data_IF_665066749861
#
_entry.id   IF_665066749861
#
_cell.length_a   1.000
_cell.length_b   1.000
_cell.length_c   1.000
_cell.angle_alpha   90.00
_cell.angle_beta   90.00
_cell.angle_gamma   90.00
#
_symmetry.space_group_name_H-M   'P 1'
#
loop_
_entity.id
_entity.type
_entity.pdbx_description
1 polymer ?
#
# COMPACT_ATOMS: atom_id res chain seq x y z
N UNK A 1 73.19 -5.99 30.85
CA UNK A 1 72.03 -6.82 30.11
C UNK A 1 70.77 -6.02 29.91
N UNK A 2 70.37 -5.91 29.26
CA UNK A 2 69.24 -5.98 28.63
C UNK A 2 69.07 -5.86 27.22
N UNK A 3 68.22 -7.07 26.51
CA UNK A 3 68.01 -6.78 25.40
C UNK A 3 66.70 -6.44 24.75
N UNK A 4 67.01 -5.50 23.43
CA UNK A 4 65.97 -4.99 22.15
C UNK A 4 65.72 -6.20 21.51
N UNK A 5 64.02 -6.51 21.74
CA UNK A 5 63.96 -7.46 20.02
C UNK A 5 63.49 -6.76 19.31
N UNK A 6 63.73 -6.44 18.32
CA UNK A 6 63.07 -6.25 16.66
C UNK A 6 62.40 -7.39 16.26
N UNK A 7 61.25 -7.44 15.89
CA UNK A 7 60.11 -7.86 15.50
C UNK A 7 60.04 -7.45 13.93
N UNK A 8 60.93 -8.10 12.83
CA UNK A 8 60.22 -8.02 11.77
C UNK A 8 59.40 -8.50 10.94
N UNK A 9 58.30 -7.92 11.10
CA UNK A 9 57.17 -8.18 10.11
C UNK A 9 57.19 -8.34 8.43
N UNK A 10 57.77 -9.48 7.65
CA UNK A 10 57.38 -9.38 6.39
C UNK A 10 56.35 -9.39 5.81
N UNK A 11 56.04 -8.41 5.21
CA UNK A 11 54.63 -8.42 4.05
C UNK A 11 54.63 -9.06 2.91
N UNK A 12 53.41 -10.71 2.75
CA UNK A 12 53.70 -10.90 1.40
C UNK A 12 53.02 -9.97 -0.18
N UNK A 13 53.79 -10.70 -1.03
CA UNK A 13 53.55 -9.74 -2.37
C UNK A 13 51.95 -9.63 -2.72
N UNK A 14 51.12 -9.14 -3.36
CA UNK A 14 50.16 -8.44 -3.90
C UNK A 14 49.84 -9.23 -5.38
N UNK A 15 49.05 -10.32 -5.36
CA UNK A 15 48.60 -10.73 -6.61
C UNK A 15 48.14 -10.03 -7.35
N UNK A 16 48.59 -9.99 -8.93
CA UNK A 16 47.98 -9.18 -10.02
C UNK A 16 46.42 -9.19 -10.42
N UNK A 17 45.54 -8.15 -10.65
CA UNK A 17 44.21 -8.30 -11.14
C UNK A 17 44.24 -8.67 -12.49
N UNK A 18 43.12 -9.49 -12.65
CA UNK A 18 42.83 -9.87 -14.64
C UNK A 18 42.53 -8.61 -14.87
N UNK A 19 43.72 -8.23 -16.51
CA UNK A 19 42.48 -7.20 -17.07
C UNK A 19 41.22 -7.02 -17.60
N UNK A 20 40.61 -6.51 -18.79
CA UNK A 20 39.14 -6.30 -18.68
C UNK A 20 39.23 -7.38 -20.13
N UNK A 21 38.15 -7.98 -20.22
CA UNK A 21 38.07 -8.85 -21.43
C UNK A 21 37.13 -8.38 -22.37
N UNK A 22 37.54 -9.05 -23.31
CA UNK A 22 37.14 -7.93 -24.56
C UNK A 22 35.87 -8.69 -24.94
N UNK A 23 35.20 -7.35 -25.49
CA UNK A 23 33.81 -8.02 -25.92
C UNK A 23 33.44 -8.63 -26.86
N UNK A 24 33.00 -9.63 -26.97
CA UNK A 24 32.02 -10.59 -27.73
C UNK A 24 30.86 -10.18 -28.33
N UNK A 25 30.80 -10.03 -29.48
CA UNK A 25 29.00 -9.18 -29.41
C UNK A 25 27.43 -10.49 -30.38
N UNK A 26 27.20 -10.53 -28.94
CA UNK A 26 25.75 -11.20 -28.96
C UNK A 26 24.71 -11.11 -30.28
N UNK A 27 24.54 -12.17 -31.03
CA UNK A 27 24.15 -12.65 -32.55
C UNK A 27 22.43 -12.16 -32.66
N UNK A 28 21.43 -11.90 -31.04
CA UNK A 28 20.35 -11.87 -30.83
C UNK A 28 19.63 -10.78 -30.89
N UNK A 29 20.58 -9.35 -31.36
CA UNK A 29 19.63 -7.94 -31.34
C UNK A 29 19.20 -8.06 -33.32
N UNK A 30 18.34 -8.24 -33.53
CA UNK A 30 17.58 -8.38 -34.44
C UNK A 30 15.69 -7.84 -34.41
N UNK A 31 16.02 -6.34 -34.25
CA UNK A 31 14.15 -5.60 -34.06
C UNK A 31 13.73 -5.69 -35.56
N UNK A 32 12.53 -6.48 -35.88
CA UNK A 32 11.19 -5.92 -36.69
C UNK A 32 11.01 -4.81 -36.94
N UNK A 33 11.54 -3.72 -38.07
CA UNK A 33 10.66 -2.63 -38.29
C UNK A 33 9.17 -2.69 -38.58
N UNK A 34 8.60 -2.14 -37.32
CA UNK A 34 6.50 -2.25 -37.69
C UNK A 34 6.18 -1.17 -38.75
N UNK A 35 5.44 -1.38 -39.41
CA UNK A 35 4.78 -0.95 -40.55
C UNK A 35 3.84 0.11 -40.20
N UNK A 36 3.52 1.43 -40.90
CA UNK A 36 3.49 2.57 -40.60
C UNK A 36 1.51 2.44 -40.45
N UNK A 37 0.82 3.31 -39.93
CA UNK A 37 -0.87 3.30 -39.63
C UNK A 37 -1.47 4.19 -40.86
N UNK A 38 -2.27 3.84 -41.23
CA UNK A 38 -3.15 4.55 -41.91
C UNK A 38 -4.23 5.14 -41.42
N UNK A 39 -4.08 6.36 -41.79
CA UNK A 39 -5.18 7.82 -41.50
C UNK A 39 -6.50 7.81 -41.68
N UNK A 40 -7.54 8.14 -40.98
CA UNK A 40 -8.73 8.54 -40.90
C UNK A 40 -9.81 8.48 -41.40
N UNK A 41 -10.76 8.34 -41.36
CA UNK A 41 -12.07 9.23 -41.44
C UNK A 41 -13.57 9.32 -40.76
N UNK A 42 -13.21 10.74 -39.86
CA UNK A 42 -14.54 10.80 -39.26
C UNK A 42 -15.62 10.92 -40.15
N UNK A 43 -16.56 10.01 -39.76
CA UNK A 43 -17.99 10.98 -40.57
C UNK A 43 -19.04 11.44 -39.38
N UNK A 44 -19.14 12.90 -39.36
CA UNK A 44 -20.51 13.48 -38.51
C UNK A 44 -21.58 13.04 -38.74
N UNK A 45 -22.36 12.63 -38.07
CA UNK A 45 -23.98 12.43 -37.79
C UNK A 45 -24.69 12.92 -36.21
N UNK A 46 -25.63 14.01 -37.73
CA UNK A 46 -26.80 14.63 -36.48
C UNK A 46 -27.30 13.88 -35.77
N UNK A 47 -27.71 15.05 -34.60
CA UNK A 47 -28.84 15.40 -33.80
C UNK A 47 -29.84 15.42 -34.23
N UNK A 48 -30.85 14.44 -33.14
CA UNK A 48 -32.60 14.97 -33.41
C UNK A 48 -32.52 14.99 -32.21
N UNK A 49 -33.54 15.71 -31.73
CA UNK A 49 -34.16 16.94 -30.92
C UNK A 49 -34.93 16.56 -29.29
N UNK A 50 -34.65 17.49 -28.39
CA UNK A 50 -34.63 17.87 -27.38
C UNK A 50 -36.67 17.42 -26.78
N UNK A 51 -37.16 16.78 -26.10
CA UNK A 51 -39.00 16.33 -25.52
C UNK A 51 -38.67 16.64 -24.74
N UNK A 52 -39.64 17.35 -24.47
CA UNK A 52 -39.89 18.33 -23.05
C UNK A 52 -40.65 16.56 -21.89
N UNK A 53 -40.24 16.93 -20.62
CA UNK A 53 -40.96 15.93 -19.70
C UNK A 53 -41.41 17.07 -18.98
N UNK A 54 -42.78 17.04 -18.33
CA UNK A 54 -43.57 17.82 -17.17
C UNK A 54 -42.85 17.47 -16.03
N UNK A 55 -42.72 18.17 -15.23
CA UNK A 55 -42.77 18.14 -13.65
C UNK A 55 -44.01 17.95 -13.22
N UNK A 56 -44.41 16.70 -12.32
CA UNK A 56 -45.25 16.96 -11.15
C UNK A 56 -44.83 16.88 -10.00
N UNK A 57 -45.42 18.27 -9.59
CA UNK A 57 -45.06 18.36 -8.20
C UNK A 57 -45.90 17.77 -7.24
N UNK A 58 -45.13 16.71 -6.33
CA UNK A 58 -46.33 15.94 -4.98
C UNK A 58 -45.15 16.80 -3.65
N UNK A 59 -45.90 17.64 -3.08
CA UNK A 59 -45.69 17.77 -1.91
C UNK A 59 -45.94 17.36 -0.79
N UNK A 60 -45.27 17.15 0.33
CA UNK A 60 -45.59 16.48 1.83
C UNK A 60 -45.09 14.87 2.28
N UNK A 61 -44.17 15.52 2.96
CA UNK A 61 -44.29 14.76 4.67
C UNK A 61 -42.53 14.76 4.82
N UNK A 62 -42.34 15.73 6.15
CA UNK A 62 -40.80 15.41 6.63
C UNK A 62 -40.21 14.37 6.77
N UNK A 63 -39.57 13.68 6.04
CA UNK A 63 -38.39 12.27 5.80
C UNK A 63 -37.51 12.39 6.92
N UNK A 64 -36.86 11.07 6.91
CA UNK A 64 -35.27 10.95 7.58
C UNK A 64 -34.22 11.57 7.20
N UNK A 65 -34.36 12.54 6.18
CA UNK A 65 -33.41 13.19 5.15
C UNK A 65 -32.79 13.68 5.85
N UNK A 66 -32.99 14.50 6.66
CA UNK A 66 -32.27 15.31 7.29
C UNK A 66 -30.58 15.02 8.36
N UNK A 67 -31.12 13.88 8.67
CA UNK A 67 -30.04 12.98 9.65
C UNK A 67 -29.35 12.18 8.83
N UNK A 68 -29.77 11.61 7.59
CA UNK A 68 -28.89 11.27 6.29
C UNK A 68 -28.29 12.01 5.03
N UNK A 69 -28.40 13.43 5.43
CA UNK A 69 -27.88 14.43 4.39
C UNK A 69 -27.04 14.80 5.37
N UNK A 70 -27.16 15.16 6.75
CA UNK A 70 -26.12 15.73 8.08
C UNK A 70 -24.88 14.50 7.75
N UNK A 71 -25.80 13.15 7.57
CA UNK A 71 -24.44 12.43 7.78
C UNK A 71 -23.68 12.21 6.39
N UNK A 72 -24.37 12.14 5.29
CA UNK A 72 -23.91 12.54 4.09
C UNK A 72 -22.66 13.28 3.76
N UNK A 73 -23.09 14.83 4.21
CA UNK A 73 -22.20 15.93 4.43
C UNK A 73 -21.11 15.78 4.89
N UNK A 74 -21.52 15.07 6.31
CA UNK A 74 -19.95 14.29 7.33
C UNK A 74 -19.25 13.62 6.79
N UNK A 75 -19.79 12.51 5.66
CA UNK A 75 -18.87 11.69 5.22
C UNK A 75 -18.04 12.42 4.00
N UNK A 76 -18.30 13.37 3.13
CA UNK A 76 -18.27 13.97 2.07
C UNK A 76 -16.95 15.11 2.78
N UNK A 77 -17.09 15.04 3.98
CA UNK A 77 -16.20 15.99 4.64
C UNK A 77 -14.75 15.09 5.20
N UNK A 78 -15.26 13.77 5.68
CA UNK A 78 -14.06 13.29 5.81
C UNK A 78 -13.17 12.60 4.30
N UNK A 79 -14.04 12.48 3.67
CA UNK A 79 -13.33 12.36 2.03
C UNK A 79 -12.57 13.04 1.94
N UNK A 80 -12.88 14.71 1.77
CA UNK A 80 -11.78 15.17 1.44
C UNK A 80 -10.81 15.66 1.98
N UNK A 81 -11.29 15.49 3.91
CA UNK A 81 -9.90 15.65 4.09
C UNK A 81 -8.85 14.57 4.31
N UNK A 82 -9.19 13.45 3.98
CA UNK A 82 -8.14 12.15 3.67
C UNK A 82 -7.50 12.75 1.91
N UNK A 83 -8.13 12.94 1.11
CA UNK A 83 -7.70 13.67 0.29
C UNK A 83 -6.93 14.47 -0.14
N UNK A 84 -6.84 15.52 0.86
CA UNK A 84 -5.83 16.66 1.20
C UNK A 84 -4.89 16.17 2.35
N UNK A 85 -4.58 15.47 3.07
CA UNK A 85 -4.05 14.58 3.77
C UNK A 85 -3.26 13.84 2.89
N UNK A 86 -3.49 13.16 2.24
CA UNK A 86 -2.69 12.82 0.82
C UNK A 86 -2.27 13.09 0.15
N UNK A 87 -2.77 14.19 -0.72
CA UNK A 87 -1.78 15.87 -1.25
C UNK A 87 -0.51 16.04 -0.48
N UNK A 88 -1.12 16.55 0.61
CA UNK A 88 -0.30 17.27 1.51
C UNK A 88 1.07 15.78 1.70
N UNK A 89 1.11 14.94 1.87
CA UNK A 89 2.31 13.79 2.05
C UNK A 89 2.63 14.18 0.53
N UNK A 90 1.97 13.61 -0.10
CA UNK A 90 2.50 13.37 -1.71
C UNK A 90 3.16 14.81 -2.31
N UNK A 91 3.38 15.88 -1.44
CA UNK A 91 3.95 17.05 -2.18
C UNK A 91 5.65 16.88 -1.52
N UNK A 92 5.37 16.44 0.14
CA UNK A 92 6.63 16.24 0.45
C UNK A 92 7.43 15.12 0.08
N UNK A 93 6.96 13.95 0.47
CA UNK A 93 7.66 13.01 -0.51
C UNK A 93 8.04 12.87 -1.85
N UNK A 94 7.93 13.36 -2.79
CA UNK A 94 8.12 14.07 -4.42
C UNK A 94 9.33 14.94 -4.03
N UNK A 95 9.56 15.68 -2.77
CA UNK A 95 10.72 16.67 -3.24
C UNK A 95 12.16 15.33 -2.42
N UNK A 96 11.76 14.02 -1.83
CA UNK A 96 13.14 13.70 -0.99
C UNK A 96 12.94 12.47 -2.11
N UNK A 97 12.43 12.15 -2.92
CA UNK A 97 12.29 11.02 -3.77
C UNK A 97 13.23 11.01 -5.19
N UNK A 98 14.56 10.15 -4.46
CA UNK A 98 15.06 9.87 -5.91
C UNK A 98 16.49 11.32 -5.78
N UNK A 99 16.27 11.77 -4.56
CA UNK A 99 17.53 12.72 -4.84
C UNK A 99 18.86 12.67 -3.70
N UNK A 100 19.62 12.91 -4.40
CA UNK A 100 21.21 12.44 -3.84
C UNK A 100 21.67 13.45 -2.84
N UNK A 101 20.74 12.27 -1.67
CA UNK A 101 21.62 12.63 -0.21
C UNK A 101 22.90 11.88 -0.03
N UNK A 102 23.40 12.36 0.67
CA UNK A 102 24.84 11.90 1.06
C UNK A 102 24.10 11.17 2.22
N UNK A 103 24.68 9.75 1.60
CA UNK A 103 23.35 8.68 3.24
C UNK A 103 24.65 8.74 4.10
N UNK A 104 24.91 9.55 4.97
CA UNK A 104 24.96 9.81 6.27
C UNK A 104 24.68 8.59 7.30
N UNK A 105 25.49 7.74 7.46
CA UNK A 105 24.80 6.51 8.10
C UNK A 105 25.54 7.60 9.78
N UNK A 106 24.27 8.22 9.86
CA UNK A 106 23.90 8.90 11.14
C UNK A 106 22.84 8.19 11.79
N UNK A 107 23.11 7.07 12.92
CA UNK A 107 22.40 6.80 13.69
C UNK A 107 20.73 7.55 13.41
N UNK A 108 19.67 6.99 12.80
CA UNK A 108 18.36 7.76 12.80
C UNK A 108 17.78 9.02 12.14
N UNK A 109 18.95 9.45 10.83
CA UNK A 109 18.32 10.65 10.72
C UNK A 109 18.97 10.14 9.01
N UNK A 110 18.52 8.86 8.44
CA UNK A 110 18.41 9.15 6.97
C UNK A 110 17.65 10.01 6.16
N UNK A 111 17.20 9.97 5.31
CA UNK A 111 16.55 11.00 4.05
C UNK A 111 15.30 10.57 3.82
N UNK A 112 15.06 9.30 4.21
CA UNK A 112 13.65 8.36 4.25
C UNK A 112 13.13 8.35 5.75
N UNK A 113 13.87 8.36 6.64
CA UNK A 113 12.99 9.08 8.24
C UNK A 113 12.31 10.32 7.88
N UNK A 114 13.23 11.49 7.85
CA UNK A 114 12.88 12.75 7.34
C UNK A 114 11.63 13.09 6.79
N UNK A 115 11.85 11.91 5.42
CA UNK A 115 10.92 12.22 4.64
C UNK A 115 9.35 11.90 5.05
N UNK A 116 9.88 10.20 6.24
CA UNK A 116 8.40 9.96 6.82
C UNK A 116 8.00 10.26 7.28
N UNK A 117 8.45 11.39 8.89
CA UNK A 117 8.30 12.36 9.63
C UNK A 117 7.61 13.71 8.97
N UNK A 118 8.25 14.80 8.19
CA UNK A 118 7.41 15.45 7.55
C UNK A 118 6.30 15.35 6.34
N UNK A 119 5.86 14.21 5.94
CA UNK A 119 4.75 13.72 5.74
C UNK A 119 3.73 13.36 6.60
N UNK A 120 4.05 12.43 7.88
CA UNK A 120 3.32 12.57 8.63
C UNK A 120 2.75 13.70 9.35
N UNK A 121 3.55 14.59 9.55
CA UNK A 121 3.54 15.92 10.39
C UNK A 121 2.55 16.32 9.29
N UNK A 122 2.60 16.49 7.77
CA UNK A 122 2.10 17.43 7.03
C UNK A 122 0.58 16.46 7.11
N UNK A 123 0.50 15.22 6.70
CA UNK A 123 -0.94 14.69 7.39
C UNK A 123 -2.14 15.07 8.40
N UNK A 124 -1.25 15.10 9.71
CA UNK A 124 -2.04 15.26 10.82
C UNK A 124 -2.15 16.80 10.61
N UNK A 125 -1.34 17.65 10.83
CA UNK A 125 -1.80 19.03 10.61
C UNK A 125 -3.31 19.32 9.27
N UNK A 126 -3.31 18.96 8.45
CA UNK A 126 -4.24 18.71 7.70
C UNK A 126 -5.82 18.22 8.78
N UNK A 127 -5.70 17.07 9.02
CA UNK A 127 -6.54 15.93 9.43
C UNK A 127 -7.07 17.20 11.33
N UNK A 128 -5.93 16.98 11.74
CA UNK A 128 -6.41 18.43 12.99
C UNK A 128 -6.84 19.44 12.89
N UNK A 129 -6.48 20.22 12.12
CA UNK A 129 -7.05 21.32 11.64
C UNK A 129 -8.83 20.83 11.49
N UNK A 130 -8.55 20.45 10.95
CA UNK A 130 -9.94 20.06 10.52
C UNK A 130 -11.32 19.35 11.32
N UNK A 131 -10.41 18.53 12.07
CA UNK A 131 -11.17 17.63 13.17
C UNK A 131 -10.35 17.92 14.45
N UNK A 132 -10.74 18.64 15.27
CA UNK A 132 -9.62 18.60 16.27
C UNK A 132 -9.65 17.78 17.78
N UNK A 133 -10.85 17.09 17.99
CA UNK A 133 -11.06 16.23 18.34
C UNK A 133 -11.14 14.19 17.62
N UNK A 134 -10.57 14.19 16.98
CA UNK A 134 -9.99 12.91 16.09
C UNK A 134 -8.51 12.65 16.69
N UNK A 135 -8.24 11.26 16.77
CA UNK A 135 -7.23 10.86 17.43
C UNK A 135 -6.53 10.80 16.06
N UNK A 136 -4.65 10.58 15.92
CA UNK A 136 -4.31 9.85 15.25
C UNK A 136 -3.36 8.73 15.80
N UNK A 137 -2.98 7.66 14.94
CA UNK A 137 -2.21 6.87 15.40
C UNK A 137 -1.16 6.42 14.04
N UNK A 138 0.10 7.38 14.10
CA UNK A 138 1.21 7.52 13.09
C UNK A 138 2.65 6.09 13.58
N UNK A 139 3.12 5.90 12.44
CA UNK A 139 4.37 4.95 12.68
C UNK A 139 5.52 5.26 13.86
N UNK A 140 5.47 6.62 13.55
CA UNK A 140 6.93 7.25 13.97
C UNK A 140 6.45 8.41 15.47
N UNK A 141 5.05 8.34 15.68
CA UNK A 141 4.82 9.03 16.42
C UNK A 141 3.69 8.36 17.66
N UNK A 142 2.54 7.41 17.28
CA UNK A 142 2.33 6.67 17.90
C UNK A 142 0.92 7.21 17.95
N UNK A 143 0.11 6.92 19.16
CA UNK A 143 -1.06 7.68 19.70
C UNK A 143 -0.82 9.58 19.58
N UNK A 144 -1.77 10.02 19.04
CA UNK A 144 -2.45 11.27 19.17
C UNK A 144 -3.28 11.61 19.57
N UNK A 145 -3.76 12.33 20.75
CA UNK A 145 -5.05 12.55 20.92
C UNK A 145 -5.15 14.07 22.17
N UNK A 146 -5.99 14.82 21.53
CA UNK A 146 -6.08 16.43 22.59
C UNK A 146 -7.31 15.34 23.64
N UNK A 147 -7.95 14.48 23.41
CA UNK A 147 -8.62 13.78 24.52
C UNK A 147 -8.49 12.60 24.42
N UNK A 148 -8.91 12.16 26.01
CA UNK A 148 -8.27 10.31 26.25
C UNK A 148 -9.03 9.68 25.36
N UNK A 149 -10.15 9.70 24.73
CA UNK A 149 -10.68 9.10 23.91
C UNK A 149 -11.05 9.81 22.76
N UNK A 150 -11.19 8.77 21.34
CA UNK A 150 -11.71 9.71 20.01
C UNK A 150 -12.77 8.28 19.42
N UNK A 151 -13.77 9.04 19.21
CA UNK A 151 -14.72 7.67 18.09
C UNK A 151 -14.26 7.90 16.69
N UNK A 152 -13.42 8.60 16.32
CA UNK A 152 -12.40 8.75 15.14
C UNK A 152 -10.96 8.44 15.28
N UNK A 153 -10.25 7.60 14.74
CA UNK A 153 -8.91 7.71 14.67
C UNK A 153 -8.44 7.43 13.18
N UNK A 154 -7.25 8.23 13.02
CA UNK A 154 -6.53 8.32 11.63
C UNK A 154 -5.24 7.43 11.93
N UNK A 155 -5.07 6.39 11.00
CA UNK A 155 -4.22 5.47 11.03
C UNK A 155 -2.95 6.00 9.63
N UNK A 156 -2.26 6.22 10.04
CA UNK A 156 -1.20 6.60 8.99
C UNK A 156 0.14 5.99 8.95
N UNK A 157 0.11 5.51 8.01
CA UNK A 157 1.87 5.56 7.41
C UNK A 157 2.45 6.44 6.18
N UNK A 158 3.12 7.19 6.24
CA UNK A 158 3.43 8.15 5.29
C UNK A 158 4.46 7.11 4.25
N UNK A 159 5.15 6.24 4.44
CA UNK A 159 5.77 5.51 3.36
C UNK A 159 5.93 3.56 3.40
N UNK A 160 4.80 3.55 3.38
CA UNK A 160 4.61 1.89 2.86
C UNK A 160 5.77 1.55 2.10
N UNK A 161 6.68 0.45 2.13
CA UNK A 161 8.03 0.50 0.97
C UNK A 161 8.78 1.48 0.95
N UNK A 162 9.21 1.76 2.32
CA UNK A 162 10.59 2.33 2.88
C UNK A 162 11.81 2.21 1.40
N UNK A 163 12.24 0.43 1.51
CA UNK A 163 13.67 0.26 0.64
C UNK A 163 12.67 0.72 -0.73
N UNK A 164 11.45 0.50 -1.28
CA UNK A 164 11.30 0.79 -2.84
C UNK A 164 11.68 2.38 -2.79
N UNK A 165 11.28 3.28 -1.65
CA UNK A 165 11.76 4.83 -1.60
C UNK A 165 13.25 4.73 -1.64
N UNK A 166 13.84 4.25 -0.65
CA UNK A 166 15.11 4.30 -0.71
C UNK A 166 15.96 3.81 -1.89
N UNK A 167 15.42 2.82 -2.58
CA UNK A 167 15.97 2.78 -3.87
C UNK A 167 15.65 3.22 -5.53
N UNK A 168 14.69 4.31 -4.97
CA UNK A 168 14.42 4.48 -5.73
C UNK A 168 13.52 3.91 -6.34
N UNK A 169 12.62 3.00 -5.96
CA UNK A 169 11.65 1.73 -7.13
C UNK A 169 10.19 3.13 -6.68
N UNK A 170 9.45 3.38 -7.77
CA UNK A 170 8.21 4.45 -7.48
C UNK A 170 6.78 3.46 -7.01
N UNK A 171 7.15 2.32 -6.30
CA UNK A 171 6.20 1.46 -5.70
C UNK A 171 5.97 1.14 -4.32
N UNK A 172 5.97 2.14 -3.37
CA UNK A 172 5.89 2.53 -1.94
C UNK A 172 4.86 3.02 -2.21
N UNK A 173 3.55 3.30 -1.71
CA UNK A 173 3.09 4.46 -0.87
C UNK A 173 2.61 4.84 0.67
N UNK A 174 1.78 5.77 0.67
CA UNK A 174 0.99 6.46 1.55
C UNK A 174 -0.13 5.91 1.61
N UNK A 175 -0.57 5.68 3.18
CA UNK A 175 -1.84 4.81 4.02
C UNK A 175 -2.53 5.83 4.44
N UNK A 176 -3.54 5.76 4.72
CA UNK A 176 -4.53 6.72 5.56
C UNK A 176 -5.81 5.98 5.85
N UNK A 177 -6.08 5.37 6.84
CA UNK A 177 -7.25 4.51 7.24
C UNK A 177 -7.98 5.80 8.37
N UNK A 178 -9.20 5.73 8.59
CA UNK A 178 -10.28 6.23 9.33
C UNK A 178 -10.42 4.91 10.21
N UNK A 179 -10.53 4.77 11.07
CA UNK A 179 -11.55 3.95 11.63
C UNK A 179 -12.58 5.30 12.64
N UNK A 180 -13.72 4.29 12.62
CA UNK A 180 -15.27 4.56 13.62
C UNK A 180 -15.05 3.59 14.61
N UNK A 181 -15.03 3.75 15.49
CA UNK A 181 -15.41 3.08 16.76
C UNK A 181 -14.01 1.41 16.56
N UNK A 182 -13.18 1.70 15.91
CA UNK A 182 -12.52 0.63 15.86
C UNK A 182 -12.38 -0.14 14.59
N UNK A 183 -13.64 0.17 13.79
CA UNK A 183 -13.86 -0.49 12.71
C UNK A 183 -13.29 0.73 11.36
N UNK A 184 -12.29 0.19 10.16
CA UNK A 184 -12.05 1.02 9.23
C UNK A 184 -13.06 1.29 8.10
N UNK A 185 -13.05 2.83 8.08
CA UNK A 185 -14.42 2.65 7.50
C UNK A 185 -13.73 3.75 5.94
N UNK A 186 -12.88 4.36 6.12
CA UNK A 186 -12.40 5.19 4.50
C UNK A 186 -10.58 4.66 4.66
N UNK A 187 -10.58 4.02 3.28
CA UNK A 187 -9.16 3.72 3.55
C UNK A 187 -8.30 4.60 2.11
N UNK A 188 -7.29 5.06 2.21
CA UNK A 188 -6.70 5.49 0.86
C UNK A 188 -5.22 4.70 0.71
N UNK A 189 -4.84 4.41 -0.52
CA UNK A 189 -3.76 4.24 -0.67
C UNK A 189 -3.34 5.37 -1.82
N UNK A 190 -2.03 5.93 -1.58
CA UNK A 190 -1.91 7.00 -2.50
C UNK A 190 -0.04 6.21 -3.23
N UNK A 191 -0.20 6.50 -4.37
CA UNK A 191 1.08 6.64 -5.04
C UNK A 191 1.66 7.95 -5.76
N UNK A 192 2.16 8.75 -4.85
CA UNK A 192 2.60 10.10 -5.02
C UNK A 192 3.67 10.75 -6.32
N UNK A 193 4.39 9.46 -7.19
CA UNK A 193 4.66 9.56 -8.11
C UNK A 193 4.38 8.89 -9.40
N UNK A 194 3.53 8.64 -9.19
CA UNK A 194 2.99 7.58 -10.35
C UNK A 194 0.81 8.65 -10.61
N UNK A 195 1.19 9.57 -9.42
CA UNK A 195 -0.60 10.30 -9.12
C UNK A 195 -1.56 9.20 -9.69
N UNK A 196 -1.67 8.18 -8.94
CA UNK A 196 -2.15 7.24 -8.40
C UNK A 196 -2.56 6.91 -7.10
N UNK A 197 -4.20 6.88 -6.80
CA UNK A 197 -4.84 7.05 -5.93
C UNK A 197 -6.16 6.04 -5.61
N UNK A 198 -6.14 5.27 -4.85
CA UNK A 198 -7.20 4.11 -4.78
C UNK A 198 -7.99 4.91 -3.12
N UNK A 199 -9.22 4.45 -3.61
CA UNK A 199 -9.99 5.40 -2.21
C UNK A 199 -10.72 4.41 -1.67
N UNK A 200 -11.10 3.87 -0.87
CA UNK A 200 -12.39 2.85 -0.50
C UNK A 200 -13.08 3.32 0.62
N UNK A 201 -13.93 3.23 0.75
CA UNK A 201 -15.35 3.80 1.73
C UNK A 201 -15.97 2.49 2.06
N UNK A 202 -16.72 2.38 3.32
CA UNK A 202 -17.40 1.76 3.77
C UNK A 202 -18.66 1.83 2.95
N UNK A 203 -19.53 0.76 2.13
CA UNK A 203 -20.64 0.88 1.71
C UNK A 203 -20.65 1.56 0.21
N UNK A 204 -19.41 1.79 -0.30
CA UNK A 204 -18.91 2.62 -1.65
C UNK A 204 -18.18 1.86 -2.42
N UNK A 205 -18.27 1.67 -3.74
CA UNK A 205 -17.55 0.98 -4.38
C UNK A 205 -16.11 1.91 -4.83
N UNK A 206 -15.02 1.24 -4.57
CA UNK A 206 -13.69 1.67 -4.57
C UNK A 206 -13.74 2.75 -6.07
N UNK A 207 -12.76 3.89 -5.80
CA UNK A 207 -12.35 4.29 -7.08
C UNK A 207 -10.73 4.51 -7.18
N UNK A 208 -10.27 4.29 -8.10
CA UNK A 208 -8.89 4.61 -8.37
C UNK A 208 -8.75 5.78 -9.26
N UNK A 209 -8.48 7.03 -9.01
CA UNK A 209 -8.52 8.28 -9.92
C UNK A 209 -9.62 8.91 -9.90
N UNK A 210 -11.07 8.66 -8.93
CA UNK A 210 -12.41 9.16 -8.75
C UNK A 210 -13.10 8.15 -10.08
N UNK A 211 -12.10 7.13 -10.44
CA UNK A 211 -12.91 6.08 -11.33
C UNK A 211 -13.27 4.66 -10.47
N UNK A 212 -14.26 4.15 -10.97
CA UNK A 212 -14.97 2.65 -10.13
C UNK A 212 -13.88 1.58 -10.58
N UNK A 213 -13.86 0.87 -9.67
CA UNK A 213 -12.74 -0.23 -9.93
C UNK A 213 -13.09 -1.32 -8.90
N UNK A 214 -13.07 -2.97 -9.88
CA UNK A 214 -13.51 -3.56 -9.29
C UNK A 214 -12.57 -4.43 -9.38
N UNK A 215 -12.01 -5.95 -8.34
CA UNK A 215 -11.60 -7.10 -8.69
C UNK A 215 -11.84 -7.83 -9.92
N UNK A 216 -11.16 -9.36 -10.57
CA UNK A 216 -11.71 -9.84 -11.35
C UNK A 216 -11.56 -11.21 -10.70
N UNK A 217 -12.62 -11.85 -11.27
CA UNK A 217 -13.14 -13.20 -10.90
C UNK A 217 -11.97 -14.12 -11.28
N UNK A 218 -11.11 -15.38 -10.09
CA UNK A 218 -10.83 -16.23 -10.54
C UNK A 218 -10.74 -17.67 -10.31
N UNK A 219 -10.82 -18.67 -11.09
CA UNK A 219 -11.95 -19.69 -10.58
C UNK A 219 -10.77 -21.05 -9.63
N UNK A 220 -9.56 -20.82 -9.79
CA UNK A 220 -8.76 -21.87 -9.37
C UNK A 220 -7.61 -20.87 -8.71
N UNK A 221 -6.89 -21.49 -7.21
CA UNK A 221 -5.41 -21.17 -6.70
C UNK A 221 -4.39 -21.18 -8.09
N UNK A 222 -4.44 -22.25 -8.92
CA UNK A 222 -3.80 -23.19 -10.01
C UNK A 222 -3.11 -21.75 -11.22
N UNK A 223 -4.63 -20.52 -11.01
CA UNK A 223 -4.70 -19.72 -12.33
C UNK A 223 -4.38 -18.26 -11.64
N UNK A 224 -4.44 -18.58 -10.31
CA UNK A 224 -3.97 -16.84 -9.24
C UNK A 224 -2.42 -16.65 -9.72
N UNK A 225 -2.43 -15.18 -9.91
CA UNK A 225 -1.17 -14.58 -9.85
C UNK A 225 -0.75 -13.83 -8.90
N UNK A 226 0.22 -14.57 -7.75
CA UNK A 226 0.52 -14.10 -6.36
C UNK A 226 1.13 -13.11 -5.96
N UNK A 227 1.22 -12.34 -5.47
CA UNK A 227 2.13 -11.19 -4.85
C UNK A 227 1.92 -11.47 -3.68
N UNK A 228 3.58 -11.22 -3.08
CA UNK A 228 3.98 -11.79 -1.80
C UNK A 228 4.75 -11.38 -0.93
N UNK A 229 4.98 -10.64 -0.47
CA UNK A 229 6.28 -9.98 0.90
C UNK A 229 5.88 -10.58 2.09
N UNK A 230 6.89 -10.85 3.10
CA UNK A 230 7.17 -11.14 4.59
C UNK A 230 7.81 -10.27 5.21
N UNK A 231 7.45 -9.53 6.26
CA UNK A 231 8.22 -8.84 7.48
C UNK A 231 8.48 -9.79 8.31
N UNK A 232 9.50 -10.16 8.56
CA UNK A 232 9.88 -10.74 9.78
C UNK A 232 10.20 -10.79 10.65
N UNK A 233 11.59 -9.66 10.38
CA UNK A 233 12.61 -9.48 11.56
C UNK A 233 12.58 -8.31 12.36
N UNK A 234 12.73 -8.13 13.84
CA UNK A 234 12.68 -6.84 14.38
C UNK A 234 13.83 -5.97 13.99
N UNK A 235 15.10 -6.79 13.58
CA UNK A 235 16.40 -6.27 13.32
C UNK A 235 16.41 -5.38 11.61
N UNK A 236 15.67 -5.84 10.81
CA UNK A 236 14.93 -4.72 9.50
C UNK A 236 13.45 -4.46 9.25
N UNK A 237 13.77 -3.35 10.32
CA UNK A 237 11.56 -3.08 10.13
C UNK A 237 11.39 -2.60 8.74
N UNK A 238 11.89 -2.91 7.82
CA UNK A 238 11.82 -2.03 6.21
C UNK A 238 11.91 -2.69 5.54
N UNK A 239 11.92 -4.19 5.23
CA UNK A 239 11.97 -5.09 4.29
C UNK A 239 11.36 -6.16 3.64
N UNK A 240 10.77 -6.17 2.29
CA UNK A 240 10.29 -7.43 1.50
C UNK A 240 10.95 -8.05 0.81
N UNK A 241 11.11 -9.32 1.16
CA UNK A 241 11.87 -10.09 0.82
C UNK A 241 11.75 -11.87 1.12
N UNK A 242 11.93 -12.82 0.22
CA UNK A 242 11.32 -13.74 -0.39
C UNK A 242 12.72 -14.87 1.12
N UNK A 243 13.60 -14.03 1.35
CA UNK A 243 14.51 -14.48 2.24
C UNK A 243 14.37 -14.46 3.96
N UNK A 244 13.27 -13.75 4.14
CA UNK A 244 13.17 -13.17 5.86
C UNK A 244 12.12 -14.02 6.30
N UNK A 245 12.19 -15.40 6.02
CA UNK A 245 11.74 -16.82 6.22
C UNK A 245 12.12 -17.03 7.88
N UNK A 246 11.11 -17.54 8.69
CA UNK A 246 11.57 -18.39 9.85
C UNK A 246 9.66 -19.01 10.03
N UNK A 247 10.65 -19.99 10.77
CA UNK A 247 9.32 -20.53 11.39
C UNK A 247 8.44 -21.08 10.45
N UNK A 248 7.11 -21.62 11.22
CA UNK A 248 5.77 -21.97 10.64
C UNK A 248 5.26 -20.88 9.48
N UNK A 249 5.74 -19.74 9.21
CA UNK A 249 4.89 -18.71 8.38
C UNK A 249 5.66 -18.84 6.85
N UNK A 250 6.34 -19.69 7.36
CA UNK A 250 7.40 -19.50 5.74
C UNK A 250 6.70 -21.01 4.96
N UNK A 251 6.78 -21.98 6.31
CA UNK A 251 6.20 -23.11 6.05
C UNK A 251 4.46 -22.91 5.17
N UNK A 252 3.49 -22.28 5.31
CA UNK A 252 2.61 -21.97 5.56
C UNK A 252 2.35 -21.06 3.83
N UNK A 253 3.34 -20.13 3.86
CA UNK A 253 3.48 -19.54 2.45
C UNK A 253 4.14 -20.52 0.80
N UNK A 254 5.15 -21.59 1.34
CA UNK A 254 5.25 -22.48 0.65
C UNK A 254 4.49 -23.12 0.17
N UNK A 255 3.27 -23.80 0.51
CA UNK A 255 2.00 -24.48 1.04
C UNK A 255 1.34 -23.96 -0.47
N UNK A 256 1.50 -22.22 -0.07
CA UNK A 256 0.24 -21.65 -1.13
C UNK A 256 1.02 -21.52 -2.61
N UNK A 257 2.49 -20.90 -2.39
CA UNK A 257 3.44 -20.20 -3.40
C UNK A 257 3.19 -21.44 -4.77
N UNK A 258 3.51 -22.75 -3.97
CA UNK A 258 3.58 -23.98 -5.22
C UNK A 258 2.22 -24.41 -5.99
N UNK A 259 1.47 -24.09 -5.55
CA UNK A 259 0.35 -24.10 -5.82
C UNK A 259 -0.70 -23.26 -6.88
N UNK A 260 -0.03 -21.93 -6.82
CA UNK A 260 -0.46 -20.41 -7.36
C UNK A 260 0.21 -20.67 -9.37
N UNK A 261 -0.23 -19.83 -9.98
CA UNK A 261 -0.05 -19.48 -11.51
C UNK A 261 1.49 -18.97 -11.14
N UNK A 262 2.03 -18.22 -10.88
CA UNK A 262 3.10 -17.78 -10.85
C UNK A 262 3.34 -16.98 -9.54
N UNK A 263 3.85 -16.75 -8.40
CA UNK A 263 4.57 -16.01 -7.40
C UNK A 263 5.07 -14.36 -8.13
N UNK A 264 4.91 -14.00 -7.48
CA UNK A 264 5.28 -12.28 -7.70
C UNK A 264 5.73 -11.69 -6.76
N UNK A 265 6.78 -10.59 -6.59
CA UNK A 265 7.27 -9.90 -5.23
C UNK A 265 7.38 -8.56 -5.16
N UNK A 266 7.92 -7.69 -4.34
CA UNK A 266 8.54 -6.60 -4.34
C UNK A 266 7.60 -5.34 -4.62
N UNK A 267 5.99 -5.29 -3.98
CA UNK A 267 5.52 -3.63 -4.29
C UNK A 267 4.49 -3.75 -3.29
N UNK A 268 5.15 -4.35 -2.15
CA UNK A 268 4.15 -3.67 -0.76
C UNK A 268 2.89 -3.45 -0.79
N UNK A 269 2.23 -1.84 -0.47
CA UNK A 269 0.79 -1.69 -0.39
C UNK A 269 0.32 -2.05 -1.96
N UNK A 270 0.96 -1.41 -2.84
CA UNK A 270 0.80 -1.62 -4.36
C UNK A 270 0.35 -2.84 -5.11
N UNK A 271 0.79 -3.53 -4.53
CA UNK A 271 0.13 -5.19 -5.11
C UNK A 271 -1.21 -5.11 -4.70
N UNK A 272 -1.46 -4.29 -3.72
CA UNK A 272 -2.77 -4.74 -3.02
C UNK A 272 -4.22 -3.91 -3.71
N UNK A 273 -3.47 -2.54 -4.26
CA UNK A 273 -3.63 -1.84 -5.09
C UNK A 273 -4.50 -2.19 -6.83
N UNK A 274 -3.23 -2.63 -6.71
CA UNK A 274 -3.31 -3.92 -8.28
C UNK A 274 -4.70 -4.75 -7.91
N UNK A 275 -4.86 -5.71 -6.74
CA UNK A 275 -5.31 -6.68 -6.51
C UNK A 275 -7.09 -5.78 -6.92
N UNK A 276 -7.00 -4.62 -5.94
CA UNK A 276 -8.40 -3.71 -6.27
C UNK A 276 -9.29 -3.56 -7.62
N UNK A 277 -7.90 -3.36 -8.25
CA UNK A 277 -7.55 -2.92 -9.53
C UNK A 277 -8.06 -4.25 -10.51
N UNK A 278 -7.88 -5.28 -10.30
CA UNK A 278 -8.20 -6.65 -10.70
C UNK A 278 -6.75 -7.18 -12.07
N UNK A 279 -5.85 -6.69 -11.87
CA UNK A 279 -4.74 -6.78 -12.38
C UNK A 279 -4.05 -8.56 -11.23
N UNK A 280 -4.23 -8.11 -10.26
CA UNK A 280 -3.64 -9.22 -9.18
C UNK A 280 -5.08 -9.92 -8.45
N UNK A 281 -4.71 -11.71 -8.24
CA UNK A 281 -5.72 -13.10 -7.68
C UNK A 281 -5.68 -12.64 -6.29
N UNK A 282 -4.16 -12.72 -5.94
CA UNK A 282 -3.87 -12.91 -4.86
C UNK A 282 -2.74 -12.38 -3.86
N UNK A 283 -2.82 -11.57 -2.79
CA UNK A 283 -2.11 -11.32 -2.31
C UNK A 283 -1.67 -11.98 -0.38
N UNK A 284 -0.50 -12.38 -0.38
CA UNK A 284 -0.25 -13.20 0.91
C UNK A 284 1.07 -12.58 1.80
N UNK A 285 0.44 -11.95 3.09
CA UNK A 285 1.82 -10.96 4.12
C UNK A 285 2.00 -11.56 5.12
N UNK A 286 3.01 -11.32 6.16
CA UNK A 286 3.22 -11.57 7.00
C UNK A 286 4.04 -10.86 7.89
N UNK A 287 3.73 -10.12 9.42
CA UNK A 287 4.30 -9.39 10.19
C UNK A 287 4.09 -8.06 9.82
N UNK A 288 2.48 -7.26 8.89
CA UNK A 288 2.41 -6.32 8.35
C UNK A 288 1.77 -6.19 10.26
N UNK A 289 2.10 -4.50 10.50
CA UNK A 289 1.34 -3.12 11.15
C UNK A 289 0.55 -3.13 10.82
N UNK A 290 -0.42 -2.89 12.17
CA UNK A 290 -1.50 -1.90 11.44
C UNK A 290 -1.81 -0.64 10.32
N UNK A 291 -1.28 0.29 11.19
CA UNK A 291 -1.00 0.91 9.89
C UNK A 291 -0.41 0.79 8.49
N UNK A 292 0.18 -0.75 8.21
CA UNK A 292 0.57 -1.06 6.67
C UNK A 292 -0.69 -2.00 6.11
N UNK A 293 -2.33 -2.34 7.03
CA UNK A 293 -3.15 -3.09 6.64
C UNK A 293 -4.39 -2.06 6.41
N UNK A 294 -4.41 -1.64 7.75
CA UNK A 294 -5.97 -0.94 7.95
C UNK A 294 -6.67 0.13 6.88
N UNK A 295 -5.80 0.84 6.10
CA UNK A 295 -6.26 1.62 4.49
C UNK A 295 -6.54 0.48 3.69
N UNK A 296 -6.07 -0.82 3.26
CA UNK A 296 -6.64 -1.64 2.62
C UNK A 296 -7.42 -2.49 3.03
N UNK A 297 -8.10 -2.56 4.08
CA UNK A 297 -9.51 -2.90 3.99
C UNK A 297 -10.31 -2.31 3.61
N UNK A 298 -11.12 -1.31 3.21
CA UNK A 298 -12.00 -0.40 2.55
C UNK A 298 -11.61 -0.63 1.93
N UNK A 299 -10.46 -0.20 0.76
CA UNK A 299 -10.15 -0.20 -0.12
C UNK A 299 -10.75 -1.81 -1.11
N UNK A 300 -9.77 -2.49 -0.34
CA UNK A 300 -10.55 -4.11 -1.13
C UNK A 300 -12.01 -4.49 -1.22
N UNK A 301 -12.48 -4.46 0.22
CA UNK A 301 -13.58 -4.90 0.38
C UNK A 301 -14.55 -3.93 -0.71
N UNK A 302 -14.35 -3.01 -0.80
CA UNK A 302 -15.17 -1.83 -1.38
C UNK A 302 -14.75 -1.95 -3.45
N UNK A 303 -13.53 -2.53 -3.58
CA UNK A 303 -13.67 -3.20 -4.85
C UNK A 303 -14.28 -4.66 -5.29
N UNK A 304 -15.18 -5.12 -4.00
CA UNK A 304 -15.47 -6.62 -4.23
C UNK A 304 -14.39 -7.95 -3.87
N UNK A 305 -13.35 -7.62 -3.00
CA UNK A 305 -12.66 -8.21 -3.08
C UNK A 305 -12.29 -9.03 -1.21
N UNK A 306 -12.24 -9.91 -1.17
CA UNK A 306 -11.62 -10.52 0.19
C UNK A 306 -10.35 -10.27 1.23
N UNK A 307 -10.50 -9.63 2.36
CA UNK A 307 -9.18 -9.62 2.91
C UNK A 307 -9.39 -9.92 4.34
N UNK A 308 -8.33 -10.80 4.52
CA UNK A 308 -8.55 -11.46 6.34
C UNK A 308 -7.16 -11.65 7.02
N UNK A 309 -6.76 -12.13 8.37
CA UNK A 309 -6.21 -12.80 9.00
C UNK A 309 -5.78 -14.20 8.05
N UNK A 310 -4.59 -14.94 8.36
CA UNK A 310 -4.62 -16.38 8.39
C UNK A 310 -5.34 -17.15 8.43
N UNK A 311 -6.60 -16.94 9.54
CA UNK A 311 -7.13 -17.75 9.89
C UNK A 311 -8.62 -17.68 9.82
N UNK A 312 -8.40 -16.71 8.53
CA UNK A 312 -10.16 -16.05 8.02
C UNK A 312 -10.76 -15.36 8.75
N UNK A 313 -10.20 -14.92 9.49
CA UNK A 313 -10.79 -13.99 11.38
C UNK A 313 -10.93 -12.36 10.26
N UNK A 314 -11.68 -11.28 10.33
CA UNK A 314 -11.79 -10.06 10.24
C UNK A 314 -10.46 -9.30 10.78
N UNK A 315 -9.69 -9.08 9.78
CA UNK A 315 -8.42 -8.12 10.26
C UNK A 315 -9.23 -7.11 11.40
N UNK A 316 -8.82 -7.01 12.85
CA UNK A 316 -9.02 -6.13 13.62
C UNK A 316 -8.09 -5.77 14.72
N UNK A 317 -7.65 -4.39 14.90
CA UNK A 317 -6.96 -4.04 15.81
C UNK A 317 -7.25 -3.40 16.48
N UNK A 318 -7.59 -3.13 17.57
CA UNK A 318 -8.30 -2.28 19.29
C UNK A 318 -6.78 -1.05 18.67
N UNK A 319 -7.49 0.09 18.47
CA UNK A 319 -6.37 1.74 18.78
C UNK A 319 -7.09 2.02 19.76
N UNK A 320 -6.36 2.00 21.23
CA UNK A 320 -6.02 2.84 22.00
C UNK A 320 -4.91 3.63 21.97
N UNK A 321 -4.96 4.31 23.16
CA UNK A 321 -3.12 5.29 23.83
C UNK A 321 -2.41 3.77 24.32
N UNK A 322 -2.62 2.78 24.76
CA UNK A 322 -2.04 1.71 25.01
C UNK A 322 -1.26 0.78 24.38
N UNK A 323 -2.58 0.75 23.12
CA UNK A 323 -1.92 -0.34 21.81
C UNK A 323 -0.68 -0.23 21.57
N UNK A 324 -0.39 -1.35 21.47
CA UNK A 324 1.26 -2.18 20.85
C UNK A 324 0.76 -2.16 19.42
N UNK A 325 1.74 -1.81 18.33
CA UNK A 325 1.34 -1.84 17.36
C UNK A 325 2.02 -3.89 17.24
N UNK A 326 1.31 -4.88 17.07
CA UNK A 326 1.55 -6.45 16.76
C UNK A 326 1.85 -6.51 15.18
N UNK A 327 2.53 -7.52 14.70
CA UNK A 327 2.42 -8.04 13.53
C UNK A 327 1.18 -8.53 13.34
N UNK A 328 0.68 -8.70 11.87
CA UNK A 328 -0.70 -9.49 11.58
C UNK A 328 0.12 -10.38 10.47
N UNK A 329 -0.50 -11.35 10.00
CA UNK A 329 -0.67 -12.46 9.03
C UNK A 329 -1.34 -12.12 7.94
N UNK A 330 -1.76 -11.46 7.13
CA UNK A 330 -2.81 -10.83 6.21
C UNK A 330 -2.96 -11.95 4.80
N UNK A 331 -3.94 -12.18 4.39
CA UNK A 331 -4.38 -12.58 2.94
C UNK A 331 -5.23 -11.90 2.36
N UNK A 332 -4.97 -11.68 1.36
CA UNK A 332 -6.35 -10.69 -0.09
C UNK A 332 -6.47 -11.24 -1.08
N UNK A 333 -7.67 -11.58 -1.57
CA UNK A 333 -7.78 -12.06 -2.36
C UNK A 333 -9.26 -11.26 -3.20
N UNK A 334 -8.57 -11.41 -4.84
CA UNK A 334 -10.25 -10.76 -6.07
C UNK A 334 -11.29 -11.67 -5.71
N UNK A 335 -10.97 -13.21 -6.06
CA UNK A 335 -12.30 -14.03 -5.63
C UNK A 335 -12.26 -14.81 -4.69
N UNK A 336 -13.75 -14.52 -3.91
CA UNK A 336 -13.89 -15.74 -2.76
C UNK A 336 -13.39 -17.33 -2.75
N UNK A 337 -13.39 -18.00 -3.83
CA UNK A 337 -12.77 -19.13 -4.02
C UNK A 337 -11.69 -19.48 -3.80
N UNK A 338 -10.41 -17.95 -4.77
CA UNK A 338 -9.50 -18.13 -4.42
C UNK A 338 -8.89 -17.70 -3.09
N UNK A 339 -9.61 -17.10 -2.51
CA UNK A 339 -9.30 -16.89 -0.99
C UNK A 339 -9.96 -17.48 -0.08
N UNK A 340 -10.84 -18.61 -0.29
CA UNK A 340 -10.86 -19.86 0.71
C UNK A 340 -9.55 -21.04 0.21
N UNK A 341 -9.57 -20.88 -1.15
CA UNK A 341 -8.16 -22.32 -1.22
C UNK A 341 -7.00 -21.60 -0.58
N UNK A 342 -6.41 -20.41 -0.53
CA UNK A 342 -5.36 -19.62 0.02
C UNK A 342 -5.57 -20.39 1.21
N UNK A 343 -6.43 -19.87 2.31
CA UNK A 343 -6.79 -20.44 3.32
C UNK A 343 -6.10 -22.09 3.94
N UNK A 344 -6.79 -22.53 3.22
CA UNK A 344 -6.94 -23.82 2.92
C UNK A 344 -5.75 -24.91 2.92
N UNK A 345 -4.30 -23.99 1.93
CA UNK A 345 -3.28 -24.16 1.51
C UNK A 345 -2.32 -23.97 3.02
N UNK A 346 -2.74 -22.30 3.35
CA UNK A 346 -1.69 -21.93 4.68
C UNK A 346 -1.82 -23.04 6.02
N UNK A 347 -2.96 -23.31 6.37
CA UNK A 347 -3.51 -23.99 7.62
C UNK A 347 -2.92 -23.26 8.50
N UNK A 348 -3.28 -22.18 9.01
CA UNK A 348 -2.50 -21.60 10.22
C UNK A 348 -3.87 -21.97 10.60
N UNK A 349 -2.47 -22.57 12.58
CA UNK A 349 -2.81 -22.34 13.69
C UNK A 349 -3.48 -21.76 14.95
#
# INVERSE_FOLDING_TARGET
>A
MLTSYSTTTTRPPASPLPGPASANPNPYLRLPRLPAAPSAVVRARGRPPMGSVRASAAAGAGGPGAAAAVGEVATERLVEVAQRAADAAGEVLRKYFRQRVEIIDKEDHSPVTIADREAEEAMVSVILKSFPTHAIFGEENGWRCSENSADYVWVLDPIDGTKSFITGKPLFGTLIALLHNGKPVIGVIDQPILRERWMGMDGKQTTLKGQEISVRSCNSLAQAYLYYNIQCCAYDRYTTSPHLFEGDAEAAFIRVRNKVKVPLYGCDCYAYALLASGFVDLVVESGLKPYDFLALVPVIEGAGGSITDWRGDKLHWPVTAESRPTGFNVVAAGDARVHKQALDAIQWR
#
